data_IF_786185975782
#
_entry.id   IF_786185975782
#
_cell.length_a   1.000
_cell.length_b   1.000
_cell.length_c   1.000
_cell.angle_alpha   90.00
_cell.angle_beta   90.00
_cell.angle_gamma   90.00
#
_symmetry.space_group_name_H-M   'P 1'
#
loop_
_entity.id
_entity.type
_entity.pdbx_description
1 polymer ?
#
# COMPACT_ATOMS: atom_id res chain seq x y z
N UNK A 1 -0.27 50.57 37.42
CA UNK A 1 0.85 50.09 36.25
C UNK A 1 0.91 48.51 36.80
N UNK A 2 1.22 47.97 37.94
CA UNK A 2 1.30 46.77 38.16
C UNK A 2 0.55 45.10 37.48
N UNK A 3 -1.08 45.72 37.36
CA UNK A 3 -1.84 45.25 36.79
C UNK A 3 -1.76 44.76 35.43
N UNK A 4 -1.23 45.50 34.69
CA UNK A 4 -0.99 45.06 33.31
C UNK A 4 0.51 44.56 32.88
N UNK A 5 1.26 44.99 33.91
CA UNK A 5 2.58 43.64 33.39
C UNK A 5 2.65 42.67 33.84
N UNK A 6 1.38 42.28 34.86
CA UNK A 6 1.25 40.80 35.53
C UNK A 6 0.73 39.97 34.23
N UNK A 7 -0.55 40.67 33.30
CA UNK A 7 -1.31 40.39 32.10
C UNK A 7 -0.39 39.66 31.33
N UNK A 8 0.43 40.55 30.67
CA UNK A 8 1.40 40.77 29.73
C UNK A 8 2.62 39.17 29.95
N UNK A 9 2.95 39.28 31.36
CA UNK A 9 3.73 38.27 31.32
C UNK A 9 2.90 36.64 31.54
N UNK A 10 1.73 36.75 31.83
CA UNK A 10 0.84 35.43 31.77
C UNK A 10 0.85 35.19 30.38
N UNK A 11 0.51 35.92 29.70
CA UNK A 11 0.07 35.62 27.76
C UNK A 11 1.65 35.34 27.73
N UNK A 12 2.32 36.03 27.58
CA UNK A 12 3.98 35.55 27.60
C UNK A 12 4.29 34.12 27.60
N UNK A 13 3.93 33.57 28.87
CA UNK A 13 4.33 32.10 29.36
C UNK A 13 3.31 31.44 28.72
N UNK A 14 1.86 31.54 28.88
CA UNK A 14 1.15 31.26 27.86
C UNK A 14 1.36 30.34 26.50
N UNK A 15 1.62 31.47 25.90
CA UNK A 15 2.46 31.32 24.65
C UNK A 15 3.45 30.38 24.17
N UNK A 16 4.55 30.84 25.40
CA UNK A 16 5.78 29.64 25.44
C UNK A 16 5.14 28.41 25.77
N UNK A 17 3.96 28.17 26.77
CA UNK A 17 3.90 26.93 26.80
C UNK A 17 2.97 26.14 25.52
N UNK A 18 2.30 27.13 24.89
CA UNK A 18 1.57 26.95 23.72
C UNK A 18 2.66 26.55 22.47
N UNK A 19 3.46 27.10 22.51
CA UNK A 19 4.49 26.83 21.40
C UNK A 19 5.47 25.93 21.27
N UNK A 20 5.55 25.72 22.94
CA UNK A 20 6.76 24.18 23.55
C UNK A 20 5.07 22.80 23.18
N UNK A 21 4.50 23.03 23.31
CA UNK A 21 3.27 22.07 23.52
C UNK A 21 3.77 21.39 21.49
N UNK A 22 3.34 22.94 20.93
CA UNK A 22 3.28 23.21 19.00
C UNK A 22 4.54 22.46 18.20
N UNK A 23 5.74 22.71 19.33
CA UNK A 23 7.29 22.37 19.04
C UNK A 23 7.34 20.84 18.95
N UNK A 24 6.69 19.79 20.41
CA UNK A 24 6.38 18.76 20.12
C UNK A 24 5.89 17.68 19.61
N UNK A 25 4.40 18.39 19.46
CA UNK A 25 3.75 18.04 18.29
C UNK A 25 4.41 18.01 16.86
N UNK A 26 4.85 18.54 16.30
CA UNK A 26 5.83 18.66 15.25
C UNK A 26 6.60 17.30 15.11
N UNK A 27 7.64 17.79 16.53
CA UNK A 27 8.57 16.37 16.52
C UNK A 27 7.73 14.82 16.27
N UNK A 28 7.05 14.57 17.40
CA UNK A 28 6.16 13.72 16.88
C UNK A 28 5.39 13.19 15.48
N UNK A 29 5.49 14.29 14.92
CA UNK A 29 4.92 13.62 13.23
C UNK A 29 6.32 13.65 12.91
N UNK A 30 7.21 14.34 12.91
CA UNK A 30 8.52 14.27 12.03
C UNK A 30 8.95 13.15 12.21
N UNK A 31 9.00 12.99 13.64
CA UNK A 31 8.94 11.04 13.78
C UNK A 31 8.08 10.15 13.58
N UNK A 32 7.16 10.07 13.45
CA UNK A 32 6.09 9.01 12.43
C UNK A 32 6.30 9.30 11.24
N UNK A 33 6.76 9.97 10.34
CA UNK A 33 7.06 10.26 9.11
C UNK A 33 7.82 9.70 9.22
N UNK A 34 9.46 9.86 9.29
CA UNK A 34 10.26 9.49 9.62
C UNK A 34 10.35 8.09 9.91
N UNK A 35 9.48 6.99 10.40
CA UNK A 35 9.20 5.55 10.45
C UNK A 35 8.52 5.03 9.38
N UNK A 36 7.40 5.69 8.76
CA UNK A 36 7.00 5.56 7.80
C UNK A 36 7.52 5.53 6.35
N UNK A 37 8.36 6.32 6.16
CA UNK A 37 8.95 6.41 5.18
C UNK A 37 9.89 4.80 4.95
N UNK A 38 10.32 3.91 5.92
CA UNK A 38 11.08 2.78 6.28
C UNK A 38 10.67 1.94 5.80
N UNK A 39 8.73 1.85 6.22
CA UNK A 39 8.18 1.14 5.82
C UNK A 39 7.66 0.91 4.32
N UNK A 40 7.79 2.14 3.47
CA UNK A 40 7.49 2.34 2.16
C UNK A 40 8.23 2.39 1.27
N UNK A 41 8.46 1.42 0.18
CA UNK A 41 9.42 0.91 -1.04
C UNK A 41 9.86 2.33 -1.68
N UNK A 42 10.36 2.80 -2.07
CA UNK A 42 11.43 3.89 -2.56
C UNK A 42 10.72 4.92 -1.61
N UNK A 43 10.40 5.04 -0.02
CA UNK A 43 9.57 6.11 -0.01
C UNK A 43 10.88 6.96 0.52
N UNK A 44 11.95 6.50 1.17
CA UNK A 44 13.32 7.41 1.59
C UNK A 44 13.58 8.25 0.57
N UNK A 45 13.55 8.26 -0.60
CA UNK A 45 13.81 9.14 -1.42
C UNK A 45 13.07 10.50 -1.81
N UNK A 46 11.78 10.65 -0.73
CA UNK A 46 10.42 11.18 -1.26
C UNK A 46 10.87 12.70 -0.05
N UNK A 47 10.28 13.65 -0.71
CA UNK A 47 10.94 15.06 -0.01
C UNK A 47 10.10 15.64 0.58
N UNK A 48 8.81 15.90 0.45
CA UNK A 48 7.42 15.80 0.87
C UNK A 48 6.46 14.68 1.87
N UNK A 49 6.20 15.41 2.69
CA UNK A 49 5.07 14.47 3.70
C UNK A 49 3.93 13.90 2.91
N UNK A 50 3.41 15.09 1.64
CA UNK A 50 2.13 14.52 1.15
C UNK A 50 2.52 13.81 0.09
N UNK A 51 4.36 13.48 -0.97
CA UNK A 51 4.06 12.63 -1.38
C UNK A 51 4.30 11.04 -0.27
N UNK A 52 5.06 11.01 0.79
CA UNK A 52 5.09 10.41 1.50
C UNK A 52 3.98 9.38 1.50
N UNK A 53 2.42 10.67 2.10
CA UNK A 53 1.24 10.19 2.17
C UNK A 53 0.83 9.35 1.19
N UNK A 54 0.25 10.07 -0.01
CA UNK A 54 0.55 9.33 -1.35
C UNK A 54 0.92 7.48 -1.82
N UNK A 55 2.22 7.93 -1.27
CA UNK A 55 3.08 6.80 -1.50
C UNK A 55 2.78 5.73 -0.54
N UNK A 56 1.97 5.96 0.48
CA UNK A 56 1.76 4.84 1.52
C UNK A 56 0.48 3.86 1.05
N UNK A 57 -0.50 5.16 0.76
CA UNK A 57 -1.87 5.07 0.05
C UNK A 57 -1.43 4.06 -1.01
N UNK A 58 -1.17 4.12 -2.25
CA UNK A 58 -0.96 3.37 -3.00
C UNK A 58 0.07 1.76 -2.17
N UNK A 59 0.80 1.85 -1.87
CA UNK A 59 1.49 0.65 -0.71
C UNK A 59 0.36 0.26 -0.09
N UNK A 60 -0.62 0.40 0.61
CA UNK A 60 -1.51 0.45 1.15
C UNK A 60 -2.64 -0.96 0.22
N UNK A 61 -3.26 -0.36 -1.04
CA UNK A 61 -3.67 -0.40 -2.00
C UNK A 61 -3.07 -1.96 -2.83
N UNK A 62 -1.85 -2.07 -2.93
CA UNK A 62 -1.18 -2.86 -3.53
C UNK A 62 -1.14 -4.06 -2.23
N UNK A 63 -0.72 -3.84 -1.46
CA UNK A 63 -0.86 -5.17 -0.31
C UNK A 63 -1.93 -5.91 -0.35
N UNK A 64 -3.21 -4.75 0.13
CA UNK A 64 -4.65 -5.08 0.07
C UNK A 64 -4.95 -6.41 -1.37
N UNK A 65 -4.57 -5.00 -2.77
CA UNK A 65 -4.76 -6.55 -3.83
C UNK A 65 -3.58 -8.27 -3.51
N UNK A 66 -2.77 -8.02 -2.96
CA UNK A 66 -2.01 -9.32 -3.26
C UNK A 66 -2.35 -9.68 -2.24
N UNK A 67 -3.04 -9.83 -1.05
CA UNK A 67 -3.58 -10.65 -0.14
C UNK A 67 -4.53 -10.95 -0.90
N UNK A 68 -5.16 -10.43 -1.49
CA UNK A 68 -6.99 -10.80 -2.28
C UNK A 68 -6.64 -12.10 -2.98
N UNK A 69 -5.07 -11.87 -4.39
CA UNK A 69 -4.96 -12.61 -5.15
C UNK A 69 -4.57 -14.48 -4.30
N UNK A 70 -3.52 -13.89 -3.34
CA UNK A 70 -2.90 -15.00 -2.63
C UNK A 70 -4.40 -15.62 -1.74
N UNK A 71 -5.40 -15.11 -1.20
CA UNK A 71 -6.73 -15.20 -0.82
C UNK A 71 -7.45 -16.44 -1.96
N UNK A 72 -7.26 -15.93 -3.64
CA UNK A 72 -8.06 -16.46 -4.32
C UNK A 72 -7.24 -18.22 -5.19
N UNK A 73 -6.21 -17.91 -4.94
CA UNK A 73 -5.20 -19.02 -5.57
C UNK A 73 -5.99 -20.32 -3.91
N UNK A 74 -5.86 -19.65 -3.25
CA UNK A 74 -5.80 -20.51 -1.83
C UNK A 74 -7.69 -21.07 -1.75
N UNK A 75 -8.68 -20.79 -2.43
CA UNK A 75 -9.71 -21.42 -2.89
C UNK A 75 -9.74 -21.74 -4.33
N UNK A 76 -9.41 -21.39 -4.95
CA UNK A 76 -9.29 -21.59 -6.86
C UNK A 76 -8.56 -22.93 -6.97
N UNK A 77 -8.25 -23.78 -5.34
CA UNK A 77 -7.59 -24.90 -5.57
C UNK A 77 -6.15 -25.49 -5.62
N UNK A 78 -5.54 -24.71 -5.23
CA UNK A 78 -4.17 -24.54 -4.83
C UNK A 78 -3.69 -25.49 -3.42
N UNK A 79 -4.85 -26.11 -3.17
CA UNK A 79 -4.66 -26.93 -1.80
C UNK A 79 -4.34 -28.57 -2.03
N UNK A 80 -2.79 -28.93 -3.10
CA UNK A 80 -2.29 -29.95 -3.10
C UNK A 80 -0.62 -29.91 -3.38
N UNK A 81 -0.26 -30.58 -2.36
CA UNK A 81 1.09 -30.35 -1.18
C UNK A 81 1.97 -30.82 -3.05
N UNK A 82 2.52 -29.55 -3.74
CA UNK A 82 3.39 -30.09 -4.46
C UNK A 82 4.23 -28.78 -4.57
N UNK A 83 5.81 -29.41 -4.40
CA UNK A 83 6.93 -28.30 -4.65
C UNK A 83 6.73 -26.83 -5.00
N UNK A 84 6.67 -25.57 -5.02
CA UNK A 84 6.16 -24.32 -5.18
C UNK A 84 6.76 -24.09 -6.20
N UNK A 85 6.06 -24.01 -7.65
CA UNK A 85 6.26 -23.96 -9.34
C UNK A 85 7.53 -23.04 -9.55
N UNK A 86 8.05 -23.32 -10.27
CA UNK A 86 8.69 -22.38 -10.56
C UNK A 86 8.17 -21.02 -10.80
N UNK A 87 6.89 -20.62 -11.12
CA UNK A 87 6.27 -19.65 -11.30
C UNK A 87 5.81 -19.11 -10.25
N UNK A 88 5.78 -19.90 -9.16
CA UNK A 88 5.52 -19.36 -7.58
C UNK A 88 6.86 -18.53 -6.92
N UNK A 89 7.72 -19.56 -7.28
CA UNK A 89 9.27 -18.99 -6.82
C UNK A 89 9.38 -18.01 -7.25
N UNK A 90 9.47 -17.31 -8.61
CA UNK A 90 9.98 -16.56 -9.32
C UNK A 90 8.79 -15.03 -8.75
N UNK A 91 7.52 -15.42 -8.71
CA UNK A 91 6.66 -14.42 -8.25
C UNK A 91 7.09 -13.89 -6.90
N UNK A 92 7.21 -15.26 -5.48
CA UNK A 92 7.73 -14.24 -4.34
C UNK A 92 9.15 -13.70 -4.33
N UNK A 93 9.88 -14.43 -5.50
CA UNK A 93 11.19 -13.70 -5.10
C UNK A 93 11.32 -12.20 -5.52
N UNK A 94 9.96 -11.62 -6.84
CA UNK A 94 9.32 -10.65 -7.32
C UNK A 94 8.78 -9.65 -6.01
N UNK A 95 7.86 -10.19 -5.35
CA UNK A 95 7.14 -10.03 -4.38
C UNK A 95 8.09 -9.45 -2.91
N UNK A 96 9.25 -10.26 -2.62
CA UNK A 96 10.41 -10.00 -1.81
C UNK A 96 11.05 -8.60 -2.77
N UNK A 97 11.44 -8.28 -3.66
CA UNK A 97 12.20 -7.38 -4.16
C UNK A 97 11.63 -6.07 -3.54
N UNK A 98 12.01 -5.04 -2.98
CA UNK A 98 11.87 -3.64 -3.01
C UNK A 98 11.54 -2.97 -4.49
N UNK A 99 12.14 -3.35 -5.39
CA UNK A 99 11.95 -2.54 -6.35
C UNK A 99 10.39 -3.28 -7.22
N UNK A 100 10.78 -3.95 -7.28
CA UNK A 100 9.44 -4.47 -7.79
C UNK A 100 8.27 -3.75 -7.09
N UNK A 101 8.26 -3.90 -5.58
CA UNK A 101 7.37 -3.56 -4.95
C UNK A 101 6.88 -1.66 -5.06
N UNK A 102 7.67 -1.28 -5.45
CA UNK A 102 8.08 0.53 -5.64
C UNK A 102 7.15 0.52 -7.22
N UNK A 103 7.53 -0.40 -8.21
CA UNK A 103 6.89 -0.29 -9.07
C UNK A 103 5.73 -0.23 -9.06
N UNK A 104 5.36 -1.25 -8.79
CA UNK A 104 3.72 -2.00 -9.08
C UNK A 104 2.70 -1.02 -7.98
N UNK A 105 3.44 -0.38 -6.78
CA UNK A 105 2.84 0.09 -6.02
C UNK A 105 2.22 1.82 -6.90
N UNK A 106 3.44 1.81 -7.41
CA UNK A 106 3.36 3.32 -8.66
C UNK A 106 2.43 3.09 -9.76
N UNK A 107 2.46 1.86 -10.11
CA UNK A 107 1.45 1.52 -11.42
C UNK A 107 0.07 1.46 -11.05
N UNK A 108 -0.14 0.81 -9.74
CA UNK A 108 -1.46 0.43 -9.16
C UNK A 108 -1.79 -0.93 -9.82
N UNK A 109 -0.57 -1.72 -9.99
CA UNK A 109 -0.58 -3.12 -10.52
C UNK A 109 -0.30 -3.99 -9.36
N UNK A 110 -1.08 -5.16 -9.67
CA UNK A 110 -0.94 -6.63 -8.95
C UNK A 110 0.31 -7.93 -9.67
N UNK A 111 0.90 -8.80 -9.39
CA UNK A 111 1.26 -10.14 -9.99
C UNK A 111 0.26 -10.53 -9.23
N UNK A 112 -0.17 -11.63 -10.54
CA UNK A 112 -1.21 -12.43 -10.90
C UNK A 112 -1.05 -13.81 -11.70
N UNK A 113 -0.94 -15.08 -11.42
CA UNK A 113 -0.48 -16.02 -12.11
C UNK A 113 -1.68 -15.86 -12.95
N UNK A 114 -1.18 -16.35 -14.37
CA UNK A 114 -1.86 -17.17 -15.20
C UNK A 114 -2.94 -17.55 -15.09
N UNK A 115 -2.12 -18.75 -14.39
CA UNK A 115 -2.89 -19.64 -14.14
C UNK A 115 -4.18 -19.78 -13.25
N UNK A 116 -4.39 -19.06 -12.73
CA UNK A 116 -5.16 -18.56 -11.53
C UNK A 116 -6.03 -18.09 -12.47
N UNK A 117 -5.79 -16.63 -13.26
CA UNK A 117 -6.52 -16.15 -14.20
C UNK A 117 -7.61 -16.76 -14.92
N UNK A 118 -7.15 -17.73 -15.76
CA UNK A 118 -7.73 -19.20 -15.91
C UNK A 118 -8.49 -20.01 -15.03
N UNK A 119 -8.20 -20.26 -13.83
CA UNK A 119 -9.15 -21.05 -13.35
C UNK A 119 -10.52 -20.53 -12.71
N UNK A 120 -10.31 -18.75 -12.38
CA UNK A 120 -11.30 -17.78 -12.06
C UNK A 120 -12.23 -17.95 -13.11
N UNK A 121 -11.81 -17.71 -14.36
CA UNK A 121 -12.27 -17.28 -15.76
C UNK A 121 -12.99 -18.74 -16.16
N UNK A 122 -13.01 -20.01 -15.35
CA UNK A 122 -13.32 -21.66 -15.52
C UNK A 122 -14.36 -21.26 -14.80
N UNK A 123 -14.30 -20.00 -13.85
CA UNK A 123 -15.48 -20.45 -12.31
C UNK A 123 -16.75 -20.03 -12.83
N UNK A 124 -17.86 -21.16 -12.29
CA UNK A 124 -19.25 -20.77 -12.99
C UNK A 124 -19.98 -19.66 -12.19
N UNK A 125 -20.15 -19.32 -10.78
CA UNK A 125 -20.44 -18.25 -10.23
C UNK A 125 -19.68 -16.96 -10.95
N UNK A 126 -18.33 -16.80 -10.82
CA UNK A 126 -17.93 -15.70 -11.99
C UNK A 126 -18.94 -15.83 -13.56
N UNK A 127 -18.77 -16.78 -14.02
CA UNK A 127 -19.72 -17.06 -15.40
C UNK A 127 -20.75 -16.08 -15.36
N UNK A 128 -21.30 -16.30 -14.41
CA UNK A 128 -22.49 -16.13 -14.30
C UNK A 128 -23.13 -14.24 -14.38
N UNK A 129 -21.83 -13.41 -14.04
CA UNK A 129 -22.09 -11.87 -13.62
C UNK A 129 -21.70 -11.62 -15.02
N UNK A 130 -22.27 -11.16 -16.29
CA UNK A 130 -22.14 -10.84 -17.23
C UNK A 130 -20.60 -9.34 -17.60
N UNK A 131 -21.40 -8.16 -16.58
CA UNK A 131 -20.19 -7.44 -16.54
C UNK A 131 -18.71 -8.05 -16.30
N UNK A 132 -18.45 -8.94 -15.01
CA UNK A 132 -17.34 -9.31 -14.75
C UNK A 132 -17.19 -10.62 -15.93
N UNK A 133 -17.34 -11.42 -16.29
CA UNK A 133 -17.19 -12.19 -18.06
C UNK A 133 -16.61 -11.33 -18.60
N UNK A 134 -17.41 -10.36 -19.35
CA UNK A 134 -16.67 -9.52 -20.10
C UNK A 134 -15.06 -8.52 -20.13
N UNK A 135 -15.01 -8.25 -18.95
CA UNK A 135 -13.55 -7.78 -19.00
C UNK A 135 -12.94 -8.26 -18.29
N UNK A 136 -13.40 -10.13 -17.84
CA UNK A 136 -12.35 -11.24 -17.51
C UNK A 136 -12.10 -11.66 -19.22
N UNK A 137 -12.74 -11.77 -19.82
CA UNK A 137 -12.25 -12.55 -21.65
C UNK A 137 -11.65 -11.35 -21.80
N UNK A 138 -12.19 -9.79 -21.48
CA UNK A 138 -11.24 -8.79 -23.01
C UNK A 138 -9.58 -9.31 -21.78
N UNK A 139 -9.40 -9.18 -20.54
CA UNK A 139 -7.95 -9.29 -20.14
C UNK A 139 -7.68 -10.65 -20.52
N UNK A 140 -8.48 -11.93 -20.59
CA UNK A 140 -7.60 -12.63 -21.08
C UNK A 140 -6.88 -12.99 -22.82
N UNK A 141 -7.72 -12.52 -23.31
CA UNK A 141 -7.65 -11.85 -24.95
C UNK A 141 -5.94 -11.67 -24.81
N UNK A 142 -5.79 -10.00 -24.01
CA UNK A 142 -4.67 -9.48 -23.86
C UNK A 142 -3.73 -10.27 -23.41
N UNK A 143 -3.25 -11.21 -22.76
CA UNK A 143 -2.69 -12.39 -22.98
C UNK A 143 -1.79 -13.33 -23.68
N UNK A 144 -2.74 -13.25 -24.90
CA UNK A 144 -2.22 -14.12 -26.30
C UNK A 144 -1.54 -13.69 -26.87
N UNK A 145 -0.96 -12.12 -26.46
CA UNK A 145 -0.14 -11.34 -27.39
C UNK A 145 1.08 -11.18 -26.95
#
# INVERSE_FOLDING_TARGET
MKAAADQAGYGRRHQAVQSAAARERRRRITGKTAELSRLIPGASRLNSTAEMLQAAARYVKLLQAQVGVLALMRSAGEAKKEVPSMAEERMHALLASGGAQERLAGEGMCLVPTKLVRAIAGDKAIKSSLAVKRDLNRFMESLEH
#
